data_IF_219987518556
#
_entry.id   IF_219987518556
#
_cell.length_a   1.000
_cell.length_b   1.000
_cell.length_c   1.000
_cell.angle_alpha   90.00
_cell.angle_beta   90.00
_cell.angle_gamma   90.00
#
_symmetry.space_group_name_H-M   'P 1'
#
loop_
_entity.id
_entity.type
_entity.pdbx_description
1 polymer ?
#
# COMPACT_ATOMS: atom_id res chain seq x y z
N UNK A 1 12.30 2.38 4.34
CA UNK A 1 11.78 3.66 3.09
C UNK A 1 12.77 3.87 2.31
N UNK A 2 12.40 3.53 1.04
CA UNK A 2 13.40 4.37 0.32
C UNK A 2 13.15 5.81 -0.29
N UNK A 3 13.72 6.44 -1.01
CA UNK A 3 13.20 8.07 -1.23
C UNK A 3 14.27 8.18 -2.30
N UNK A 4 13.48 9.02 -3.28
CA UNK A 4 13.96 9.05 -4.66
C UNK A 4 13.70 10.34 -5.09
N UNK A 5 14.09 11.21 -5.53
CA UNK A 5 13.89 12.69 -6.98
C UNK A 5 13.14 11.97 -8.14
N UNK A 6 12.43 12.97 -8.30
CA UNK A 6 11.21 12.20 -8.83
C UNK A 6 11.88 13.64 -10.62
N UNK A 7 11.73 12.81 -11.96
CA UNK A 7 10.91 11.78 -12.10
C UNK A 7 11.43 10.61 -11.70
N UNK A 8 10.95 9.54 -11.44
CA UNK A 8 11.21 8.15 -11.04
C UNK A 8 10.75 7.07 -11.12
N UNK A 9 11.87 6.07 -11.89
CA UNK A 9 10.55 4.61 -12.36
C UNK A 9 11.79 3.75 -11.57
N UNK A 10 11.14 2.62 -10.66
CA UNK A 10 11.37 1.70 -9.37
C UNK A 10 11.09 0.47 -9.63
N UNK A 11 11.67 -0.36 -10.12
CA UNK A 11 11.32 -1.56 -10.25
C UNK A 11 11.36 -2.41 -8.62
N UNK A 12 10.52 -3.15 -8.39
CA UNK A 12 10.67 -3.80 -7.15
C UNK A 12 10.38 -5.39 -7.09
N UNK A 13 11.61 -6.15 -6.89
CA UNK A 13 11.50 -7.40 -7.10
C UNK A 13 12.37 -7.99 -6.07
N UNK A 14 12.57 -9.38 -6.20
CA UNK A 14 13.95 -10.88 -5.22
C UNK A 14 14.95 -10.36 -6.10
N UNK A 15 16.27 -10.56 -5.84
CA UNK A 15 17.65 -10.05 -6.04
C UNK A 15 18.17 -11.45 -5.06
N UNK A 16 19.08 -12.35 -5.08
CA UNK A 16 19.81 -13.40 -4.30
C UNK A 16 18.91 -13.31 -2.96
N UNK A 17 17.57 -13.74 -2.99
CA UNK A 17 17.17 -14.05 -2.24
C UNK A 17 16.64 -12.88 -1.02
N UNK A 18 17.17 -11.78 -1.15
CA UNK A 18 16.63 -10.41 -0.88
C UNK A 18 15.45 -9.62 -1.49
N UNK A 19 14.86 -8.39 -0.83
CA UNK A 19 13.96 -7.40 -1.35
C UNK A 19 14.62 -6.42 -2.15
N UNK A 20 14.85 -5.98 -3.28
CA UNK A 20 15.59 -5.20 -3.99
C UNK A 20 14.88 -4.17 -4.50
N UNK A 21 14.98 -3.20 -4.84
CA UNK A 21 14.70 -2.06 -5.37
C UNK A 21 15.45 -1.21 -6.74
N UNK A 22 15.12 -1.12 -7.50
CA UNK A 22 16.14 -0.98 -9.20
C UNK A 22 15.69 -0.03 -9.41
N UNK A 23 16.49 1.64 -9.42
CA UNK A 23 15.92 2.77 -9.83
C UNK A 23 16.18 2.45 -11.74
N UNK A 24 14.96 2.37 -12.58
CA UNK A 24 15.42 2.32 -13.84
C UNK A 24 16.20 3.88 -14.62
N UNK A 25 15.80 4.52 -14.02
CA UNK A 25 16.42 5.96 -14.36
C UNK A 25 17.87 6.52 -13.78
N UNK A 26 17.82 6.44 -13.06
CA UNK A 26 19.52 6.56 -12.05
C UNK A 26 20.18 5.09 -12.22
N UNK A 27 19.98 3.94 -12.52
CA UNK A 27 20.33 2.89 -12.89
C UNK A 27 21.03 1.65 -11.79
N UNK A 28 20.52 2.21 -10.53
CA UNK A 28 21.06 1.68 -9.12
C UNK A 28 19.89 0.86 -8.65
N UNK A 29 20.79 -0.24 -7.53
CA UNK A 29 19.61 -1.12 -6.93
C UNK A 29 20.10 -0.26 -5.44
N UNK A 30 18.51 -1.04 -4.69
CA UNK A 30 18.65 -0.93 -2.86
C UNK A 30 18.19 -1.63 -2.81
N UNK A 31 18.94 -1.99 -1.89
CA UNK A 31 18.75 -3.25 -0.44
C UNK A 31 17.29 -2.26 0.00
N UNK A 32 16.54 -3.25 0.52
CA UNK A 32 15.04 -2.64 0.98
C UNK A 32 15.18 -3.95 2.16
N UNK A 33 15.44 -3.81 3.27
CA UNK A 33 15.67 -4.71 4.13
C UNK A 33 14.35 -5.45 5.30
N UNK A 34 13.84 -5.93 4.40
CA UNK A 34 12.41 -6.91 4.58
C UNK A 34 12.94 -8.74 4.32
N UNK A 35 12.57 -9.54 5.00
CA UNK A 35 12.26 -10.54 5.04
C UNK A 35 11.48 -11.38 4.00
N UNK A 36 11.86 -11.77 3.11
CA UNK A 36 10.42 -12.76 1.95
C UNK A 36 10.34 -13.88 2.64
N UNK A 37 10.46 -14.21 3.96
CA UNK A 37 10.14 -15.91 4.34
C UNK A 37 8.20 -15.75 3.83
N UNK A 38 7.92 -17.01 3.49
CA UNK A 38 6.41 -17.36 2.90
C UNK A 38 6.09 -16.63 2.08
N UNK A 39 7.22 -15.06 1.50
CA UNK A 39 6.37 -14.14 0.36
C UNK A 39 7.16 -14.53 -1.07
N UNK A 40 6.38 -15.13 -2.24
CA UNK A 40 6.64 -15.31 -3.49
C UNK A 40 7.29 -13.86 -3.85
N UNK A 41 7.76 -13.61 -4.34
CA UNK A 41 8.65 -12.16 -4.93
C UNK A 41 9.09 -12.33 -6.10
N UNK A 42 8.69 -12.54 -7.15
CA UNK A 42 9.16 -12.66 -8.75
C UNK A 42 10.98 -11.93 -8.76
N UNK A 43 11.59 -12.24 -9.28
CA UNK A 43 13.21 -11.71 -9.61
C UNK A 43 13.35 -10.84 -10.11
N UNK A 44 13.81 -9.48 -9.68
CA UNK A 44 14.60 -8.60 -10.23
C UNK A 44 15.93 -8.94 -11.67
N UNK A 45 15.74 -8.48 -12.79
CA UNK A 45 17.03 -8.56 -13.78
C UNK A 45 16.67 -7.79 -14.50
N UNK A 46 17.69 -7.27 -15.83
CA UNK A 46 17.59 -6.31 -16.46
C UNK A 46 18.35 -7.42 -18.12
N UNK A 47 17.19 -7.59 -18.68
CA UNK A 47 17.22 -8.30 -19.68
C UNK A 47 16.84 -7.67 -21.35
N UNK A 48 18.55 -7.57 -22.02
CA UNK A 48 18.51 -5.91 -22.41
C UNK A 48 17.82 -5.08 -22.78
N UNK A 49 16.33 -4.93 -23.08
CA UNK A 49 15.62 -3.75 -23.10
C UNK A 49 15.03 -3.61 -21.93
N UNK A 50 14.47 -4.84 -21.39
CA UNK A 50 13.49 -5.44 -20.43
C UNK A 50 13.96 -5.47 -19.06
N UNK A 51 12.98 -5.01 -17.83
CA UNK A 51 13.40 -4.76 -16.64
C UNK A 51 12.08 -5.95 -16.10
N UNK A 52 12.79 -6.90 -15.87
CA UNK A 52 12.34 -7.88 -15.06
C UNK A 52 11.93 -7.97 -13.28
N UNK A 53 10.70 -8.01 -13.00
CA UNK A 53 10.57 -7.71 -11.69
C UNK A 53 8.92 -8.30 -10.84
N UNK A 54 8.76 -8.13 -9.37
CA UNK A 54 7.48 -8.25 -9.46
C UNK A 54 6.25 -7.20 -10.03
N UNK A 55 6.99 -5.89 -9.06
CA UNK A 55 6.25 -4.59 -9.36
C UNK A 55 7.13 -3.48 -10.11
N UNK A 56 6.40 -2.69 -11.10
CA UNK A 56 7.06 -1.59 -10.88
C UNK A 56 6.45 -0.27 -10.42
N UNK A 57 6.66 0.72 -9.94
CA UNK A 57 6.36 1.92 -9.46
C UNK A 57 6.63 3.32 -10.53
N UNK A 58 5.86 3.84 -10.97
CA UNK A 58 6.59 5.42 -11.92
C UNK A 58 6.41 6.95 -11.04
N UNK A 59 6.29 7.52 -11.03
CA UNK A 59 6.38 8.79 -10.09
C UNK A 59 7.04 9.90 -11.28
N UNK A 60 5.90 10.67 -11.57
CA UNK A 60 6.03 11.63 -12.41
C UNK A 60 5.59 12.69 -12.05
N UNK A 61 6.41 14.03 -12.18
CA UNK A 61 5.35 15.56 -12.07
C UNK A 61 5.21 15.04 -10.47
N UNK A 62 4.38 16.47 -10.30
CA UNK A 62 3.86 16.48 -8.65
C UNK A 62 2.26 16.13 -8.06
N UNK A 63 1.78 15.24 -9.14
CA UNK A 63 0.43 14.85 -8.79
C UNK A 63 0.30 13.02 -9.43
N UNK A 64 1.23 12.81 -9.83
CA UNK A 64 1.05 11.57 -10.07
C UNK A 64 1.93 10.34 -9.42
N UNK A 65 1.61 9.03 -9.35
CA UNK A 65 2.46 7.99 -8.78
C UNK A 65 1.30 6.82 -9.48
N UNK A 66 2.43 6.01 -10.19
CA UNK A 66 1.37 4.69 -11.26
C UNK A 66 2.18 3.54 -10.80
N UNK A 67 1.52 2.53 -10.73
CA UNK A 67 2.22 1.04 -10.92
C UNK A 67 1.74 -0.28 -11.65
N UNK A 68 2.48 -0.66 -12.09
CA UNK A 68 2.03 -2.27 -12.84
C UNK A 68 2.86 -3.20 -11.90
N UNK A 69 2.08 -4.18 -11.83
CA UNK A 69 2.54 -5.94 -11.98
C UNK A 69 2.90 -6.44 -13.33
N UNK A 70 4.39 -6.60 -12.99
CA UNK A 70 5.36 -6.99 -14.42
C UNK A 70 5.07 -8.89 -14.32
N UNK A 71 5.77 -9.66 -13.67
CA UNK A 71 6.29 -11.05 -13.87
C UNK A 71 5.58 -11.34 -12.57
N UNK A 72 5.00 -10.98 -11.43
CA UNK A 72 4.30 -11.20 -10.50
C UNK A 72 2.45 -11.01 -10.54
N UNK A 73 1.94 -11.72 -9.37
CA UNK A 73 0.71 -10.90 -9.38
C UNK A 73 0.85 -10.07 -7.78
N UNK A 74 0.21 -9.16 -8.25
CA UNK A 74 0.10 -8.26 -6.62
C UNK A 74 -1.44 -7.49 -7.12
N UNK A 75 -1.70 -7.18 -5.78
CA UNK A 75 -3.02 -6.40 -5.73
C UNK A 75 -3.33 -5.05 -4.92
N UNK A 76 -4.02 -4.06 -5.39
CA UNK A 76 -4.19 -3.14 -4.87
C UNK A 76 -5.28 -2.82 -4.09
N UNK A 77 -4.97 -2.34 -2.92
CA UNK A 77 -6.61 -1.97 -1.39
C UNK A 77 -6.70 -0.52 -2.20
N UNK A 78 -8.39 -0.63 -2.42
CA UNK A 78 -8.67 0.86 -2.60
C UNK A 78 -10.13 0.44 -2.41
N UNK A 79 -10.83 1.74 -2.77
CA UNK A 79 -12.62 2.11 -1.91
C UNK A 79 -13.36 0.63 -2.24
N UNK A 80 -13.19 -0.03 -3.54
CA UNK A 80 -13.56 -1.10 -4.01
C UNK A 80 -13.18 -2.59 -3.30
N UNK A 81 -12.25 -2.34 -2.37
CA UNK A 81 -11.69 -3.70 -1.92
C UNK A 81 -10.25 -4.16 -2.39
N UNK A 82 -9.90 -5.16 -2.31
CA UNK A 82 -8.54 -5.59 -2.91
C UNK A 82 -8.92 -5.98 -4.58
N UNK A 83 -8.40 -5.64 -5.17
CA UNK A 83 -8.36 -5.98 -6.49
C UNK A 83 -6.89 -6.19 -7.13
N UNK A 84 -7.24 -7.27 -8.02
CA UNK A 84 -5.99 -7.09 -9.18
C UNK A 84 -4.86 -6.17 -10.06
N UNK A 85 -4.42 -5.72 -9.80
CA UNK A 85 -3.36 -5.17 -10.37
C UNK A 85 -3.08 -5.35 -11.87
N UNK A 86 -3.46 -4.18 -12.97
CA UNK A 86 -2.70 -4.26 -14.24
C UNK A 86 -1.44 -4.85 -14.17
N UNK A 87 -1.87 -5.89 -15.09
CA UNK A 87 -0.20 -6.72 -15.73
C UNK A 87 0.10 -6.03 -16.95
N UNK A 88 1.75 -5.45 -16.98
CA UNK A 88 2.14 -5.38 -18.30
C UNK A 88 3.84 -5.51 -18.62
N UNK A 89 4.19 -5.38 -19.66
CA UNK A 89 5.75 -5.12 -19.61
C UNK A 89 6.34 -3.67 -19.18
N UNK A 90 7.16 -4.06 -18.72
CA UNK A 90 8.33 -2.57 -18.33
C UNK A 90 9.80 -2.96 -19.15
N UNK A 91 9.84 -1.64 -20.50
CA UNK A 91 11.02 -1.91 -21.05
C UNK A 91 11.77 0.10 -20.54
N UNK A 92 13.20 -0.38 -20.97
CA UNK A 92 13.53 1.22 -20.62
C UNK A 92 12.58 1.78 -21.76
N UNK A 93 12.69 1.75 -23.15
CA UNK A 93 11.89 2.25 -23.82
C UNK A 93 10.47 3.32 -23.39
N UNK A 94 9.39 2.15 -22.93
CA UNK A 94 8.80 2.60 -21.90
C UNK A 94 8.57 3.93 -21.03
N UNK A 95 9.55 3.66 -20.23
CA UNK A 95 10.03 4.52 -19.23
C UNK A 95 10.29 5.94 -19.95
N UNK A 96 11.27 5.73 -20.65
CA UNK A 96 11.30 7.32 -21.36
C UNK A 96 10.71 7.49 -22.30
N UNK A 97 9.98 7.08 -22.64
CA UNK A 97 8.89 7.24 -23.46
C UNK A 97 7.55 7.98 -22.82
N UNK A 98 8.03 7.86 -20.91
CA UNK A 98 6.53 8.07 -20.24
C UNK A 98 5.73 7.38 -20.14
N UNK A 99 4.73 5.81 -20.95
CA UNK A 99 4.04 5.32 -20.94
C UNK A 99 2.97 4.65 -20.15
N UNK A 100 2.81 5.62 -19.13
CA UNK A 100 2.37 5.02 -17.73
C UNK A 100 0.72 5.19 -18.15
N UNK A 101 -0.19 5.50 -19.04
CA UNK A 101 -1.54 5.40 -19.16
C UNK A 101 -2.58 4.76 -18.03
N UNK A 102 -1.90 3.29 -18.81
CA UNK A 102 -2.60 1.90 -17.99
C UNK A 102 -2.33 1.54 -16.95
N UNK A 103 -1.29 2.13 -16.37
CA UNK A 103 -0.46 1.75 -15.15
C UNK A 103 -1.54 2.40 -13.75
N UNK A 104 -1.99 1.62 -12.93
CA UNK A 104 -2.87 1.72 -11.98
C UNK A 104 -2.16 2.78 -10.92
N UNK A 105 -3.61 4.04 -10.24
CA UNK A 105 -3.06 4.50 -9.75
C UNK A 105 -3.05 4.48 -8.09
N UNK A 106 -1.85 4.55 -7.35
CA UNK A 106 -1.27 4.05 -6.41
C UNK A 106 -0.55 5.46 -5.50
N UNK A 107 -1.25 6.52 -5.84
CA UNK A 107 -0.82 7.49 -4.71
C UNK A 107 -1.81 7.56 -3.38
N UNK A 108 -0.97 7.06 -2.24
CA UNK A 108 -1.10 6.86 -0.88
C UNK A 108 -2.51 5.38 -0.74
N UNK A 109 -2.05 4.57 -1.78
CA UNK A 109 -3.03 3.10 -1.91
C UNK A 109 -1.59 2.45 -1.31
N UNK A 110 -2.41 1.10 -1.04
CA UNK A 110 -1.25 -0.36 -0.36
C UNK A 110 -1.50 -1.09 -1.67
N UNK A 111 -0.19 -1.51 -1.49
CA UNK A 111 -0.02 -2.62 -3.09
C UNK A 111 0.59 -3.78 -1.99
N UNK A 112 -0.17 -4.94 -2.53
CA UNK A 112 0.10 -6.30 -1.76
C UNK A 112 0.61 -6.94 -2.86
N UNK A 113 1.81 -7.92 -2.12
CA UNK A 113 2.04 -8.86 -2.76
C UNK A 113 1.93 -10.82 -1.86
N UNK A 114 2.17 -11.55 -2.16
CA UNK A 114 1.72 -12.79 -1.65
C UNK A 114 0.77 -13.25 -1.36
N UNK A 115 0.16 -14.25 -0.22
CA UNK A 115 -0.69 -14.71 0.59
C UNK A 115 -0.74 -15.52 1.64
N UNK A 116 -1.59 -16.60 2.14
CA UNK A 116 -1.64 -16.84 3.37
C UNK A 116 -0.30 -16.72 4.18
N UNK A 117 0.44 -17.84 3.61
CA UNK A 117 1.94 -17.76 4.57
C UNK A 117 3.10 -16.56 4.68
N UNK A 118 2.30 -15.32 4.27
CA UNK A 118 3.19 -14.40 4.37
C UNK A 118 2.68 -13.14 3.13
N UNK A 119 2.73 -11.78 3.48
CA UNK A 119 2.14 -10.85 2.78
C UNK A 119 3.68 -9.73 2.92
N UNK A 120 4.15 -8.81 1.59
CA UNK A 120 4.50 -7.83 1.49
C UNK A 120 3.47 -7.08 0.74
N UNK A 121 3.52 -5.76 2.02
CA UNK A 121 2.39 -4.20 1.95
C UNK A 121 3.66 -3.59 1.33
N UNK A 122 3.38 -2.87 0.12
CA UNK A 122 3.94 -1.63 -0.39
C UNK A 122 3.35 -0.07 -0.46
N UNK A 123 3.44 0.73 0.12
CA UNK A 123 3.31 1.55 0.09
C UNK A 123 3.92 3.45 -0.91
N UNK A 124 3.50 3.76 -1.51
CA UNK A 124 3.89 4.80 -2.46
C UNK A 124 3.43 5.79 -2.07
N UNK A 125 4.12 7.17 -1.72
CA UNK A 125 3.46 8.27 -1.38
C UNK A 125 4.87 9.21 -2.24
N UNK A 126 4.22 10.62 -1.80
CA UNK A 126 4.99 11.79 -2.33
C UNK A 126 5.19 12.98 -1.04
N UNK A 127 5.96 13.45 -1.37
CA UNK A 127 6.20 15.34 -0.28
C UNK A 127 7.28 16.05 -1.29
N UNK A 128 6.65 17.10 -2.02
CA UNK A 128 7.25 17.80 -2.88
C UNK A 128 7.70 16.69 -4.19
N UNK A 129 9.17 17.30 -4.66
CA UNK A 129 9.37 16.41 -5.84
C UNK A 129 10.33 14.99 -5.22
N UNK A 130 9.66 14.49 -4.28
CA UNK A 130 10.67 12.83 -3.52
C UNK A 130 9.19 11.99 -3.60
N UNK A 131 9.72 11.03 -4.49
CA UNK A 131 8.87 9.73 -4.19
C UNK A 131 9.60 8.83 -2.76
N UNK A 132 8.20 8.79 -2.21
CA UNK A 132 8.57 7.56 -0.95
C UNK A 132 7.82 6.22 -1.33
N UNK A 133 8.67 5.41 -1.22
CA UNK A 133 8.42 3.66 -1.23
C UNK A 133 8.59 3.19 0.19
N UNK A 134 7.81 2.77 0.77
CA UNK A 134 8.02 2.07 2.45
C UNK A 134 7.30 0.56 2.00
N UNK A 135 8.32 -0.47 2.39
CA UNK A 135 7.96 -1.93 2.34
C UNK A 135 8.01 -2.50 3.63
N UNK A 136 7.13 -3.28 3.87
CA UNK A 136 6.89 -3.98 4.96
C UNK A 136 6.80 -5.43 5.17
N UNK A 137 6.52 -6.02 6.05
CA UNK A 137 5.79 -7.18 5.91
C UNK A 137 4.45 -7.13 6.44
N UNK A 138 3.83 -7.98 6.44
CA UNK A 138 2.24 -7.84 6.60
C UNK A 138 1.78 -9.32 7.13
N UNK A 139 0.52 -9.90 7.77
CA UNK A 139 0.31 -11.33 7.08
C UNK A 139 -1.65 -10.84 6.95
N UNK A 140 -1.93 -12.15 6.39
CA UNK A 140 -3.74 -12.34 6.15
C UNK A 140 -4.44 -12.06 7.09
N UNK A 141 -4.06 -11.87 8.61
CA UNK A 141 -4.86 -11.39 9.39
C UNK A 141 -5.04 -9.77 9.55
N UNK A 142 -4.33 -8.81 9.36
CA UNK A 142 -4.69 -7.50 8.73
C UNK A 142 -4.78 -7.25 7.61
N UNK A 143 -4.88 -7.78 6.59
CA UNK A 143 -5.18 -7.91 5.34
C UNK A 143 -7.05 -7.79 5.43
N UNK A 144 -6.93 -8.95 6.04
CA UNK A 144 -8.92 -9.29 6.43
C UNK A 144 -9.24 -7.96 7.53
N UNK A 145 -8.44 -7.32 8.36
CA UNK A 145 -9.09 -6.72 9.07
C UNK A 145 -9.18 -5.55 8.64
N UNK A 146 -8.77 -5.50 7.29
CA UNK A 146 -9.16 -3.63 6.41
C UNK A 146 -9.75 -4.69 5.77
N UNK A 147 -10.50 -5.28 4.95
CA UNK A 147 -11.03 -5.67 4.11
C UNK A 147 -12.51 -5.78 4.63
N UNK A 148 -12.89 -6.26 5.96
CA UNK A 148 -13.85 -6.71 6.88
C UNK A 148 -14.40 -5.16 7.11
N UNK A 149 -13.60 -4.38 7.48
CA UNK A 149 -13.67 -3.31 8.05
C UNK A 149 -14.40 -2.11 6.94
N UNK A 150 -13.68 -2.43 5.66
CA UNK A 150 -13.91 -1.34 4.44
C UNK A 150 -15.83 -1.97 4.08
N UNK A 151 -15.81 -3.12 4.37
CA UNK A 151 -17.24 -3.79 3.60
C UNK A 151 -18.08 -3.45 5.19
N UNK A 152 -17.65 -3.24 6.21
CA UNK A 152 -18.56 -3.20 7.48
C UNK A 152 -18.90 -1.53 7.03
N UNK A 153 -17.89 -0.57 7.23
CA UNK A 153 -17.73 1.08 6.52
C UNK A 153 -19.44 1.38 5.52
N UNK A 154 -18.91 0.35 4.68
CA UNK A 154 -20.33 0.86 3.27
C UNK A 154 -21.33 0.96 3.88
N UNK A 155 -21.65 -0.22 5.16
CA UNK A 155 -22.80 0.33 5.48
C UNK A 155 -23.23 1.53 6.29
N UNK A 156 -22.74 2.21 6.49
CA UNK A 156 -22.64 3.83 7.39
C UNK A 156 -23.16 4.24 6.52
N UNK A 157 -21.66 4.68 5.29
CA UNK A 157 -21.90 5.55 4.38
C UNK A 157 -20.99 5.43 3.38
N UNK A 158 -20.42 6.58 2.59
CA UNK A 158 -19.84 6.34 1.67
C UNK A 158 -18.46 6.28 2.46
N UNK A 159 -17.13 5.62 1.68
CA UNK A 159 -15.87 5.24 2.24
C UNK A 159 -14.94 5.85 1.28
N UNK A 160 -13.52 6.28 1.72
CA UNK A 160 -12.78 6.37 1.93
C UNK A 160 -11.44 5.49 2.32
N UNK A 161 -10.61 5.35 1.36
CA UNK A 161 -9.20 4.26 2.02
C UNK A 161 -8.45 5.21 1.52
N UNK A 162 -7.19 5.22 2.66
CA UNK A 162 -6.02 6.33 2.27
C UNK A 162 -5.01 4.82 3.22
N UNK A 163 -3.70 4.70 2.58
CA UNK A 163 -2.65 4.84 3.43
C UNK A 163 -1.36 6.28 3.38
N UNK A 164 -1.15 5.95 4.66
CA UNK A 164 -0.04 7.47 5.16
C UNK A 164 1.32 6.70 4.78
N UNK A 165 1.28 6.33 3.62
CA UNK A 165 2.97 5.51 3.60
C UNK A 165 3.81 5.91 3.74
N UNK A 166 4.23 6.91 3.79
CA UNK A 166 4.97 7.95 4.63
C UNK A 166 6.03 7.32 5.66
N UNK A 167 4.90 6.48 6.37
CA UNK A 167 5.01 6.60 8.02
C UNK A 167 5.77 5.50 8.35
N UNK A 168 6.31 4.71 8.83
CA UNK A 168 7.55 3.29 8.82
C UNK A 168 5.97 1.98 9.54
N UNK A 169 4.83 2.56 9.98
CA UNK A 169 3.91 1.56 10.30
C UNK A 169 3.02 1.37 9.67
N UNK A 170 2.92 1.63 7.80
CA UNK A 170 2.27 1.60 6.79
C UNK A 170 0.73 1.67 7.30
N UNK A 171 0.04 2.86 8.42
CA UNK A 171 -1.05 2.86 8.61
C UNK A 171 -2.38 2.76 7.13
N UNK A 172 -3.28 2.28 7.21
CA UNK A 172 -4.34 2.20 6.50
C UNK A 172 -5.55 3.04 7.30
N UNK A 173 -5.93 4.36 6.57
CA UNK A 173 -7.09 5.01 7.26
C UNK A 173 -8.43 4.62 5.57
N UNK A 174 -9.21 3.90 6.52
CA UNK A 174 -10.88 3.91 6.17
C UNK A 174 -12.04 4.61 7.04
N UNK A 175 -12.28 5.88 6.24
CA UNK A 175 -13.00 7.13 6.66
C UNK A 175 -14.59 6.58 5.92
N UNK A 176 -15.46 6.54 6.91
CA UNK A 176 -16.56 6.61 6.47
C UNK A 176 -17.41 7.56 6.92
N UNK A 177 -18.72 8.28 6.15
CA UNK A 177 -19.17 9.40 6.18
C UNK A 177 -20.64 9.50 5.79
N UNK A 178 -21.73 10.04 6.98
CA UNK A 178 -23.15 10.30 6.28
C UNK A 178 -23.63 11.82 6.56
N UNK A 179 -23.81 12.32 5.68
CA UNK A 179 -23.59 13.72 6.18
C UNK A 179 -22.47 14.17 6.67
N UNK A 180 -22.95 15.17 7.99
CA UNK A 180 -21.85 15.47 9.08
C UNK A 180 -20.97 14.61 9.96
N UNK A 181 -21.84 13.51 10.46
CA UNK A 181 -21.11 12.37 11.12
C UNK A 181 -19.49 11.03 10.13
N UNK A 182 -19.10 10.73 11.19
CA UNK A 182 -18.09 9.89 10.23
C UNK A 182 -17.56 9.23 11.42
N UNK A 183 -16.98 7.94 10.47
CA UNK A 183 -16.52 6.54 11.16
C UNK A 183 -15.02 6.78 10.99
N UNK A 184 -13.82 6.47 11.41
CA UNK A 184 -12.58 6.49 11.50
C UNK A 184 -12.27 5.36 11.72
N UNK A 185 -11.75 4.26 10.71
CA UNK A 185 -10.70 3.50 11.04
C UNK A 185 -9.38 3.61 10.83
N UNK A 186 -8.59 2.90 11.81
CA UNK A 186 -6.75 3.18 11.36
C UNK A 186 -6.25 1.54 11.48
N UNK A 187 -5.81 1.05 10.59
CA UNK A 187 -5.01 -0.27 10.94
C UNK A 187 -3.81 -0.36 10.42
N UNK A 188 -2.79 -0.53 11.46
CA UNK A 188 -1.31 -0.38 10.91
C UNK A 188 -0.29 -1.64 10.14
N UNK A 189 -0.31 -1.49 9.30
CA UNK A 189 0.33 -3.15 8.53
C UNK A 189 1.22 -3.66 8.56
N UNK A 190 2.39 -2.86 8.80
CA UNK A 190 3.57 -3.48 9.09
C UNK A 190 4.08 -4.37 10.47
N UNK A 191 3.74 -5.61 10.68
CA UNK A 191 3.89 -6.24 11.82
C UNK A 191 5.34 -6.73 12.32
N UNK A 192 5.94 -6.16 11.70
CA UNK A 192 7.51 -6.19 12.20
C UNK A 192 8.17 -4.85 13.50
N UNK A 193 6.59 -4.22 13.37
CA UNK A 193 6.37 -2.75 14.61
C UNK A 193 5.46 -3.51 15.44
N UNK A 194 5.67 -3.59 16.53
CA UNK A 194 4.80 -4.15 17.96
C UNK A 194 3.35 -3.48 18.06
N UNK A 195 3.48 -2.13 17.56
CA UNK A 195 2.24 -1.47 17.89
C UNK A 195 1.42 -1.66 16.38
N UNK A 196 1.81 -2.47 15.54
CA UNK A 196 0.93 -3.18 14.91
C UNK A 196 -0.48 -3.45 14.99
N UNK A 197 -0.35 -4.29 15.99
CA UNK A 197 -1.41 -5.43 16.85
C UNK A 197 -2.32 -4.66 17.54
N UNK A 198 -2.52 -2.74 17.50
CA UNK A 198 -3.32 -1.98 17.81
C UNK A 198 -3.71 -1.75 16.70
N UNK A 199 -5.28 -0.57 16.92
CA UNK A 199 -6.00 -0.70 16.19
C UNK A 199 -6.85 1.20 16.50
N UNK A 200 -7.25 1.90 16.06
CA UNK A 200 -8.10 3.07 16.48
C UNK A 200 -9.26 3.11 15.45
N UNK A 201 -10.81 3.24 16.03
CA UNK A 201 -11.77 4.01 16.29
C UNK A 201 -11.89 4.55 16.64
N UNK A 202 -12.93 5.63 15.50
CA UNK A 202 -13.17 7.21 16.09
C UNK A 202 -14.24 7.34 15.15
N UNK A 203 -15.29 7.92 16.15
CA UNK A 203 -16.42 8.78 15.99
C UNK A 203 -16.82 10.11 16.04
N UNK A 204 -17.05 10.67 15.30
CA UNK A 204 -17.28 12.50 15.22
C UNK A 204 -18.49 13.03 14.26
N UNK A 205 -18.43 14.29 14.48
CA UNK A 205 -19.38 15.21 13.79
C UNK A 205 -18.63 16.21 13.28
N UNK A 206 -18.81 16.82 12.43
CA UNK A 206 -18.77 17.98 11.93
C UNK A 206 -17.24 18.68 12.38
N UNK A 207 -15.81 17.11 12.64
CA UNK A 207 -14.67 17.37 13.10
C UNK A 207 -14.55 17.27 14.61
N UNK A 208 -15.31 17.53 15.06
CA UNK A 208 -15.40 16.56 16.96
C UNK A 208 -15.29 15.11 16.98
N UNK A 209 -14.67 15.15 18.06
CA UNK A 209 -14.76 13.52 18.60
C UNK A 209 -15.48 12.96 19.28
N UNK A 210 -16.47 12.45 19.17
CA UNK A 210 -17.06 11.87 20.10
C UNK A 210 -16.92 10.49 21.13
N UNK A 211 -16.62 9.99 19.93
CA UNK A 211 -15.93 8.83 20.87
C UNK A 211 -14.52 8.30 19.99
N UNK A 212 -13.10 7.65 20.79
CA UNK A 212 -12.75 7.06 20.45
C UNK A 212 -12.04 5.44 21.12
N UNK A 213 -11.69 4.75 20.49
CA UNK A 213 -11.19 3.63 20.97
C UNK A 213 -10.10 3.08 20.12
N UNK A 214 -8.67 2.52 21.53
CA UNK A 214 -7.35 2.48 20.98
C UNK A 214 -7.36 1.19 21.76
N UNK A 215 -7.13 0.35 20.89
CA UNK A 215 -6.82 -1.28 21.52
C UNK A 215 -6.44 -2.36 21.10
N UNK A 216 -6.58 -3.73 20.80
CA UNK A 216 -5.79 -4.31 20.12
C UNK A 216 -6.42 -4.67 18.65
N UNK A 217 -6.50 -5.56 17.54
CA UNK A 217 -6.69 -5.58 16.64
C UNK A 217 -7.48 -6.30 16.65
N UNK A 218 -7.66 -7.51 17.43
CA UNK A 218 -8.80 -8.36 17.43
C UNK A 218 -10.34 -8.29 18.12
N UNK A 219 -9.76 -6.14 18.85
CA UNK A 219 -11.09 -5.86 19.02
C UNK A 219 -11.68 -4.84 17.92
N UNK A 220 -11.62 -4.81 17.09
CA UNK A 220 -11.45 -4.13 16.06
C UNK A 220 -13.18 -4.28 15.77
N UNK A 221 -13.76 -5.46 14.95
CA UNK A 221 -14.82 -5.40 14.77
C UNK A 221 -16.06 -4.89 16.04
N UNK A 222 -15.97 -5.03 17.26
CA UNK A 222 -16.45 -5.13 18.47
C UNK A 222 -16.85 -3.01 18.46
N UNK A 223 -15.57 -2.47 18.50
CA UNK A 223 -15.37 -1.54 18.69
C UNK A 223 -15.59 -0.53 17.49
N UNK A 224 -15.89 -1.19 15.94
CA UNK A 224 -16.83 -0.70 14.97
C UNK A 224 -18.40 -0.46 15.43
N UNK A 225 -19.08 -1.77 15.76
CA UNK A 225 -20.01 -1.83 16.67
C UNK A 225 -20.45 -1.09 17.48
N UNK A 226 -19.42 -0.70 18.45
CA UNK A 226 -19.84 0.10 19.62
C UNK A 226 -20.29 1.23 18.81
N UNK A 227 -19.64 1.83 17.95
CA UNK A 227 -19.73 3.48 17.41
C UNK A 227 -20.89 3.38 16.87
N UNK A 228 -21.41 2.44 15.78
CA UNK A 228 -22.75 2.38 15.29
C UNK A 228 -23.93 2.43 16.48
N UNK A 229 -23.96 2.04 17.17
CA UNK A 229 -24.98 1.64 18.21
C UNK A 229 -25.28 2.84 19.23
N UNK A 230 -23.88 3.86 19.38
CA UNK A 230 -24.12 5.09 19.87
C UNK A 230 -24.77 6.24 18.80
#
# INVERSE_FOLDING_TARGET
MLTLPTPAVVAIGSRGGRLVAYDVEGGKFYDLPIGLEGIDVAELKIEGFSVRSHVAVASYATSFIKAIAVDGDAELLDVGGLRKMQRGAVTIQTVKGREFGRWDDVWNKLILIGGPAGVLAIGASRAGSLLHLSTARTDARHVKAVTDSLELLRKFGEVSVACSCRLGLLPVELLARRGTEYVLVKIYMNIQNRRSDGVVVIKGSGGNIHRRFIGPLENLNLFIQEVYRS
#
